data_IF_198208947191
#
_entry.id   IF_198208947191
#
_cell.length_a   1.000
_cell.length_b   1.000
_cell.length_c   1.000
_cell.angle_alpha   90.00
_cell.angle_beta   90.00
_cell.angle_gamma   90.00
#
_symmetry.space_group_name_H-M   'P 1'
#
loop_
_entity.id
_entity.type
_entity.pdbx_description
1 polymer ?
#
# COMPACT_ATOMS: atom_id res chain seq x y z
N UNK A 1 4.73 10.56 -48.21
CA UNK A 1 3.81 11.33 -47.03
C UNK A 1 3.04 9.98 -45.72
N UNK A 2 3.84 10.17 -45.09
CA UNK A 2 3.27 9.48 -43.25
C UNK A 2 1.54 9.15 -43.19
N UNK A 3 1.34 7.73 -43.30
CA UNK A 3 -0.35 8.06 -43.07
C UNK A 3 -0.68 8.32 -41.95
N UNK A 4 -1.48 9.59 -42.02
CA UNK A 4 -2.00 9.78 -39.94
C UNK A 4 -2.63 8.45 -39.19
N UNK A 5 -2.92 8.06 -39.70
CA UNK A 5 -3.47 6.66 -38.46
C UNK A 5 -2.14 5.89 -38.09
N UNK A 6 -1.12 5.87 -38.87
CA UNK A 6 0.38 5.52 -38.79
C UNK A 6 0.83 6.45 -37.54
N UNK A 7 0.94 7.82 -37.69
CA UNK A 7 1.32 8.31 -36.72
C UNK A 7 0.54 8.59 -35.46
N UNK A 8 -0.97 8.48 -35.23
CA UNK A 8 -1.65 7.94 -34.04
C UNK A 8 -1.29 6.57 -33.60
N UNK A 9 -0.88 5.66 -34.02
CA UNK A 9 -0.83 4.21 -33.28
C UNK A 9 0.64 4.19 -32.90
N UNK A 10 1.76 5.77 -33.47
CA UNK A 10 2.96 5.53 -32.90
C UNK A 10 2.51 6.15 -31.40
N UNK A 11 1.97 7.42 -31.93
CA UNK A 11 1.93 8.68 -30.11
C UNK A 11 1.19 7.74 -29.00
N UNK A 12 -0.02 6.72 -29.14
CA UNK A 12 -0.40 5.58 -28.48
C UNK A 12 0.26 4.74 -28.07
N UNK A 13 1.64 3.79 -28.73
CA UNK A 13 2.16 3.45 -28.23
C UNK A 13 3.64 3.68 -27.19
N UNK A 14 4.08 4.96 -28.04
CA UNK A 14 5.04 5.72 -27.24
C UNK A 14 4.48 6.39 -25.58
N UNK A 15 3.06 6.87 -25.73
CA UNK A 15 2.42 7.12 -24.20
C UNK A 15 2.35 6.16 -23.50
N UNK A 16 1.46 5.09 -24.17
CA UNK A 16 0.99 3.32 -23.10
C UNK A 16 2.22 2.86 -22.49
N UNK A 17 3.59 3.19 -23.15
CA UNK A 17 4.34 2.67 -22.58
C UNK A 17 5.23 3.59 -21.63
N UNK A 18 5.30 4.72 -21.83
CA UNK A 18 5.45 5.97 -20.72
C UNK A 18 4.84 5.74 -19.69
N UNK A 19 3.49 5.40 -19.84
CA UNK A 19 2.94 5.41 -18.62
C UNK A 19 2.86 4.41 -17.55
N UNK A 20 3.00 2.94 -18.65
CA UNK A 20 3.78 1.41 -17.89
C UNK A 20 4.64 1.64 -17.15
N UNK A 21 5.82 2.58 -18.21
CA UNK A 21 7.22 2.65 -17.18
C UNK A 21 6.98 3.32 -15.92
N UNK A 22 5.76 4.98 -16.17
CA UNK A 22 6.33 5.32 -15.05
C UNK A 22 5.35 4.90 -13.54
N UNK A 23 4.37 4.19 -13.92
CA UNK A 23 4.24 3.38 -12.81
C UNK A 23 4.46 2.67 -12.12
N UNK A 24 5.31 1.74 -12.69
CA UNK A 24 6.50 1.11 -12.39
C UNK A 24 7.58 1.84 -11.26
N UNK A 25 7.95 2.58 -11.89
CA UNK A 25 8.77 3.29 -11.48
C UNK A 25 8.46 3.97 -10.31
N UNK A 26 7.16 4.86 -10.74
CA UNK A 26 6.67 4.96 -9.37
C UNK A 26 6.33 4.57 -7.89
N UNK A 27 6.15 3.27 -8.19
CA UNK A 27 6.00 1.93 -7.32
C UNK A 27 7.12 1.60 -6.69
N UNK A 28 8.12 1.39 -7.67
CA UNK A 28 9.79 1.69 -6.66
C UNK A 28 10.49 2.40 -6.15
N UNK A 29 9.87 3.85 -6.30
CA UNK A 29 10.56 4.94 -6.09
C UNK A 29 10.19 5.50 -4.64
N UNK A 30 8.64 5.39 -5.16
CA UNK A 30 7.82 6.16 -4.04
C UNK A 30 7.27 5.36 -2.89
N UNK A 31 6.23 3.91 -3.76
CA UNK A 31 5.51 3.08 -2.70
C UNK A 31 6.16 2.44 -1.80
N UNK A 32 7.38 1.80 -2.37
CA UNK A 32 8.38 0.79 -1.78
C UNK A 32 8.76 1.53 -0.23
N UNK A 33 9.69 2.66 -0.50
CA UNK A 33 10.26 3.32 0.45
C UNK A 33 9.28 3.34 1.31
N UNK A 34 7.83 3.84 1.64
CA UNK A 34 7.16 4.11 2.08
C UNK A 34 6.34 3.17 2.71
N UNK A 35 6.44 1.73 2.57
CA UNK A 35 5.46 0.85 3.02
C UNK A 35 6.81 0.37 3.66
N UNK A 36 7.97 -0.09 3.79
CA UNK A 36 9.54 -0.24 4.11
C UNK A 36 9.59 1.00 5.81
N UNK A 37 9.60 2.17 5.70
CA UNK A 37 9.24 3.24 6.26
C UNK A 37 7.87 2.42 7.48
N UNK A 38 7.24 2.43 6.63
CA UNK A 38 5.66 2.25 7.59
C UNK A 38 6.00 0.77 8.31
N UNK A 39 6.33 -0.27 7.75
CA UNK A 39 6.79 -1.45 8.73
C UNK A 39 7.49 -1.32 9.82
N UNK A 40 8.70 -0.40 9.69
CA UNK A 40 10.14 -0.21 10.93
C UNK A 40 8.83 0.24 11.86
N UNK A 41 8.39 1.90 11.61
CA UNK A 41 6.92 2.30 12.51
C UNK A 41 6.35 1.33 13.21
N UNK A 42 5.44 0.45 12.49
CA UNK A 42 4.96 -0.31 13.33
C UNK A 42 5.59 -1.34 14.02
N UNK A 43 6.42 -1.55 13.88
CA UNK A 43 7.33 -2.66 14.62
C UNK A 43 7.63 -1.65 16.13
N UNK A 44 7.83 -0.39 15.74
CA UNK A 44 8.18 0.36 17.13
C UNK A 44 7.05 1.24 17.55
N UNK A 45 5.89 1.33 17.13
CA UNK A 45 4.61 1.71 17.63
C UNK A 45 4.16 1.24 18.94
N UNK A 46 3.62 1.84 19.88
CA UNK A 46 3.10 1.16 21.21
C UNK A 46 1.24 0.74 20.76
N UNK A 47 1.23 0.03 21.73
CA UNK A 47 -0.57 -0.74 21.32
C UNK A 47 -1.55 0.49 21.47
N UNK A 48 -1.52 1.73 22.15
CA UNK A 48 -2.27 2.80 21.91
C UNK A 48 -2.34 3.41 20.50
N UNK A 49 -1.12 3.65 20.54
CA UNK A 49 -0.77 4.18 18.72
C UNK A 49 -1.42 3.24 17.63
N UNK A 50 -0.82 2.17 17.65
CA UNK A 50 -1.50 0.70 16.68
C UNK A 50 -3.21 0.78 16.57
N UNK A 51 -3.58 1.01 18.00
CA UNK A 51 -5.31 1.14 18.06
C UNK A 51 -5.73 2.12 17.39
N UNK A 52 -5.20 3.52 17.63
CA UNK A 52 -5.40 4.62 16.94
C UNK A 52 -5.37 4.83 15.86
N UNK A 53 -4.08 3.68 14.61
CA UNK A 53 -3.71 3.68 13.89
C UNK A 53 -4.74 2.70 12.56
N UNK A 54 -5.36 1.41 13.30
CA UNK A 54 -6.46 0.79 13.15
C UNK A 54 -7.94 1.29 13.27
N UNK A 55 -7.78 2.53 13.51
CA UNK A 55 -8.98 3.40 13.76
C UNK A 55 -9.49 4.38 12.35
N UNK A 56 -8.51 5.35 12.32
CA UNK A 56 -7.95 5.31 10.97
C UNK A 56 -7.84 4.57 9.61
N UNK A 57 -7.64 3.24 9.31
CA UNK A 57 -7.47 2.33 8.58
C UNK A 57 -6.99 2.78 7.31
N UNK A 58 -5.76 3.51 7.69
CA UNK A 58 -4.34 3.93 6.28
C UNK A 58 -3.31 3.54 6.62
N UNK A 59 -2.76 2.36 5.65
CA UNK A 59 -1.86 1.75 5.27
C UNK A 59 -0.95 1.71 4.03
N UNK A 60 0.29 1.78 3.89
CA UNK A 60 0.82 1.59 2.23
C UNK A 60 0.76 0.21 1.76
N UNK A 61 0.75 -0.65 3.07
CA UNK A 61 0.48 -2.20 2.25
C UNK A 61 -0.39 -2.77 3.01
N UNK A 62 -0.90 -3.80 2.29
CA UNK A 62 -1.64 -4.77 3.49
C UNK A 62 -1.30 -5.41 4.34
N UNK A 63 0.70 -6.06 3.36
CA UNK A 63 1.55 -6.35 4.48
C UNK A 63 1.86 -5.96 6.12
N UNK A 64 1.53 -4.92 6.28
CA UNK A 64 1.59 -3.46 6.92
C UNK A 64 0.67 -4.28 7.70
N UNK A 65 -0.51 -3.34 6.89
CA UNK A 65 -1.95 -3.82 8.13
C UNK A 65 -2.30 -5.51 8.51
N UNK A 66 -1.46 -6.48 8.02
CA UNK A 66 -1.52 -7.54 8.63
C UNK A 66 -0.18 -7.64 9.94
N UNK A 67 0.82 -7.14 10.15
CA UNK A 67 1.83 -7.33 11.15
C UNK A 67 0.84 -6.14 11.99
N UNK A 68 0.77 -5.14 12.06
CA UNK A 68 0.02 -3.96 12.46
C UNK A 68 -1.12 -4.63 13.58
N UNK A 69 -2.09 -5.29 12.52
CA UNK A 69 -3.25 -6.01 13.24
C UNK A 69 -2.72 -7.37 14.00
N UNK A 70 -1.53 -8.28 13.22
CA UNK A 70 -1.04 -9.43 14.37
C UNK A 70 -0.92 -8.93 16.02
N UNK A 71 -0.01 -7.34 15.89
CA UNK A 71 0.52 -6.59 17.26
C UNK A 71 -0.34 -6.56 17.92
N UNK A 72 -1.40 -5.66 17.24
CA UNK A 72 -2.91 -5.17 18.09
C UNK A 72 -3.48 -6.11 18.75
N UNK A 73 -3.46 -7.59 17.88
CA UNK A 73 -4.23 -8.22 18.63
C UNK A 73 -3.47 -9.08 19.75
N UNK A 74 -2.21 -9.03 19.68
CA UNK A 74 -1.39 -9.38 21.18
C UNK A 74 -1.38 -8.62 22.21
N UNK A 75 -1.76 -7.35 22.32
CA UNK A 75 -1.52 -6.03 22.97
C UNK A 75 -2.92 -6.54 24.29
N UNK A 76 -2.50 -6.09 25.60
CA UNK A 76 -3.44 -5.96 26.36
C UNK A 76 -4.64 -5.40 26.38
N UNK A 77 -5.83 -5.80 27.01
CA UNK A 77 -7.40 -5.26 26.09
C UNK A 77 -7.61 -5.43 24.41
N UNK A 78 -7.07 -6.68 23.79
CA UNK A 78 -7.32 -6.29 22.26
C UNK A 78 -8.59 -6.06 21.48
N UNK A 79 -9.35 -5.07 20.86
CA UNK A 79 -10.03 -4.86 20.02
C UNK A 79 -11.32 -5.99 19.53
N UNK A 80 -12.55 -5.84 19.55
CA UNK A 80 -13.45 -6.83 19.18
C UNK A 80 -13.01 -7.55 18.32
N UNK A 81 -12.76 -6.95 17.03
CA UNK A 81 -11.64 -7.33 15.77
C UNK A 81 -10.73 -9.19 16.07
N UNK A 82 -10.29 -8.72 17.13
CA UNK A 82 -9.27 -10.02 17.29
C UNK A 82 -9.51 -10.86 18.30
N UNK A 83 -11.32 -11.19 19.16
CA UNK A 83 -11.35 -11.79 19.62
C UNK A 83 -12.54 -13.10 19.29
N UNK A 84 -12.36 -12.73 17.91
CA UNK A 84 -13.06 -14.05 16.90
C UNK A 84 -14.96 -13.38 16.59
N UNK A 85 -14.63 -12.99 15.63
CA UNK A 85 -16.40 -13.02 15.24
C UNK A 85 -16.53 -12.41 13.75
N UNK A 86 -15.89 -12.90 12.75
CA UNK A 86 -16.20 -13.09 11.52
C UNK A 86 -15.22 -12.42 10.65
N UNK A 87 -14.40 -12.77 9.65
CA UNK A 87 -15.36 -13.87 8.53
C UNK A 87 -15.15 -13.42 7.34
N UNK A 88 -13.34 -13.64 6.69
CA UNK A 88 -13.04 -14.11 5.49
C UNK A 88 -11.59 -14.36 5.60
#
# INVERSE_FOLDING_TARGET
MMDPIFIIAIVFLVLGGAFGGYVVYHKETVIRPLEIEEHDAVVGMTCDDLKLKHETGQYWSFTNWKIANAKLCSCPNPPPQCTGGGGH
#
